data_IF_080186947570
#
_entry.id   IF_080186947570
#
_cell.length_a   1.000
_cell.length_b   1.000
_cell.length_c   1.000
_cell.angle_alpha   90.00
_cell.angle_beta   90.00
_cell.angle_gamma   90.00
#
_symmetry.space_group_name_H-M   'P 1'
#
loop_
_entity.id
_entity.type
_entity.pdbx_description
1 polymer ?
#
# COMPACT_ATOMS: atom_id res chain seq x y z
N UNK A 1 12.31 -9.07 6.32
CA UNK A 1 13.74 -8.96 6.05
C UNK A 1 14.27 -7.53 6.10
N UNK A 2 14.92 -6.84 7.09
CA UNK A 2 15.57 -6.09 7.09
C UNK A 2 16.10 -5.76 5.88
N UNK A 3 15.93 -4.62 4.94
CA UNK A 3 16.72 -4.03 4.11
C UNK A 3 17.20 -2.97 3.86
N UNK A 4 18.65 -2.60 3.85
CA UNK A 4 19.20 -1.09 3.99
C UNK A 4 18.51 -0.10 2.44
N UNK A 5 18.72 0.97 2.80
CA UNK A 5 18.25 2.04 1.75
C UNK A 5 19.29 1.89 0.52
N UNK A 6 20.46 1.70 1.05
CA UNK A 6 22.03 1.31 0.02
C UNK A 6 21.63 0.33 -0.79
N UNK A 7 21.01 -1.30 -0.07
CA UNK A 7 20.60 -1.87 -0.99
C UNK A 7 19.82 -2.01 -2.23
N UNK A 8 18.80 -1.46 -1.85
CA UNK A 8 17.65 -0.83 -2.72
C UNK A 8 18.10 -0.18 -3.84
N UNK A 9 18.50 1.06 -3.25
CA UNK A 9 19.55 1.64 -4.08
C UNK A 9 20.85 1.44 -5.01
N UNK A 10 21.57 0.22 -4.71
CA UNK A 10 22.32 -0.46 -5.90
C UNK A 10 21.48 -0.76 -6.51
N UNK A 11 20.32 -1.92 -6.17
CA UNK A 11 19.81 -2.60 -7.16
C UNK A 11 18.98 -2.12 -8.35
N UNK A 12 18.23 -0.77 -7.77
CA UNK A 12 18.00 0.14 -8.93
C UNK A 12 18.86 0.73 -9.38
N UNK A 13 20.30 1.10 -9.05
CA UNK A 13 21.05 1.41 -10.05
C UNK A 13 21.60 0.34 -11.08
N UNK A 14 21.22 -0.96 -10.40
CA UNK A 14 21.36 -2.18 -11.47
C UNK A 14 20.54 -2.43 -12.45
N UNK A 15 19.08 -2.42 -12.13
CA UNK A 15 18.02 -1.95 -13.43
C UNK A 15 17.94 -1.06 -14.20
N UNK A 16 19.05 0.73 -13.64
CA UNK A 16 19.00 1.51 -14.23
C UNK A 16 20.20 1.29 -15.26
N UNK A 17 21.27 0.34 -15.36
CA UNK A 17 22.91 0.30 -15.71
C UNK A 17 23.36 1.89 -16.02
N UNK A 18 23.65 1.76 -17.09
CA UNK A 18 24.41 3.01 -17.19
C UNK A 18 24.60 4.61 -16.86
N UNK A 19 22.95 4.97 -17.11
CA UNK A 19 22.63 5.91 -16.91
C UNK A 19 22.22 6.60 -15.89
N UNK A 20 22.26 5.40 -14.23
CA UNK A 20 22.24 6.16 -13.10
C UNK A 20 22.84 7.42 -12.23
N UNK A 21 23.74 7.72 -13.61
CA UNK A 21 24.19 9.41 -13.08
C UNK A 21 23.52 10.64 -13.70
N UNK A 22 22.22 10.37 -14.55
CA UNK A 22 21.23 11.20 -14.59
C UNK A 22 20.94 12.03 -13.61
N UNK A 23 20.24 11.20 -12.74
CA UNK A 23 19.60 11.76 -11.13
C UNK A 23 20.84 11.88 -10.05
N UNK A 24 20.80 12.65 -9.07
CA UNK A 24 21.45 12.87 -8.02
C UNK A 24 21.04 11.88 -6.81
N UNK A 25 21.68 11.52 -6.11
CA UNK A 25 21.82 10.52 -5.12
C UNK A 25 20.67 10.43 -4.31
N UNK A 26 20.43 11.64 -3.72
CA UNK A 26 19.46 12.71 -3.14
C UNK A 26 18.09 12.22 -3.74
N UNK A 27 18.04 12.05 -4.89
CA UNK A 27 16.73 12.39 -5.59
C UNK A 27 16.42 10.55 -6.30
N UNK A 28 17.36 9.94 -6.08
CA UNK A 28 16.94 8.52 -5.98
C UNK A 28 16.81 8.20 -4.42
N UNK A 29 17.14 8.56 -3.90
CA UNK A 29 16.49 8.02 -2.54
C UNK A 29 14.96 8.63 -2.40
N UNK A 30 14.57 9.47 -2.63
CA UNK A 30 13.05 10.06 -2.65
C UNK A 30 12.56 9.57 -3.42
N UNK A 31 12.76 9.21 -4.69
CA UNK A 31 12.30 8.14 -5.53
C UNK A 31 11.84 6.64 -4.88
N UNK A 32 12.75 6.36 -4.23
CA UNK A 32 12.82 4.86 -3.77
C UNK A 32 11.59 5.09 -2.32
N UNK A 33 11.18 5.73 -1.77
CA UNK A 33 10.87 6.53 -0.76
C UNK A 33 9.40 6.57 -1.19
N UNK A 34 9.42 7.02 -2.23
CA UNK A 34 7.87 7.47 -2.65
C UNK A 34 7.30 5.97 -3.19
N UNK A 35 8.55 5.11 -3.91
CA UNK A 35 7.97 3.71 -4.47
C UNK A 35 7.33 3.01 -2.98
N UNK A 36 8.49 2.94 -2.01
CA UNK A 36 8.06 2.23 -1.02
C UNK A 36 6.47 2.99 -0.36
N UNK A 37 6.18 3.73 -0.25
CA UNK A 37 5.01 4.44 -0.24
C UNK A 37 4.13 3.87 -1.20
N UNK A 38 3.82 4.04 -2.15
CA UNK A 38 2.96 3.16 -3.44
C UNK A 38 2.74 2.17 -3.12
N UNK A 39 4.03 1.07 -2.86
CA UNK A 39 3.82 -0.19 -2.79
C UNK A 39 3.27 -0.60 -1.32
N UNK A 40 3.28 0.52 -0.03
CA UNK A 40 2.39 0.33 1.17
C UNK A 40 0.75 0.65 1.25
N UNK A 41 0.36 1.05 -0.24
CA UNK A 41 -0.90 1.20 -0.82
C UNK A 41 -1.18 0.02 -1.07
N UNK A 42 -0.19 -0.23 -1.59
CA UNK A 42 -0.43 -1.75 -2.62
C UNK A 42 -0.77 -2.99 -2.07
N UNK A 43 0.13 -3.11 -0.93
CA UNK A 43 0.64 -3.89 -0.12
C UNK A 43 0.99 -3.78 1.26
N UNK A 44 -0.13 -3.22 2.33
CA UNK A 44 0.09 -2.66 3.70
C UNK A 44 0.96 -3.96 4.35
N UNK A 45 1.99 -3.44 5.38
CA UNK A 45 2.22 -4.15 6.41
C UNK A 45 1.26 -4.27 7.54
N UNK A 46 1.19 -5.54 8.17
CA UNK A 46 0.13 -5.98 8.92
C UNK A 46 1.20 -6.03 10.68
N UNK A 47 0.71 -5.15 11.38
CA UNK A 47 1.06 -5.07 12.81
C UNK A 47 -0.13 -5.72 13.53
N UNK A 48 0.44 -6.47 14.57
CA UNK A 48 -0.35 -6.85 15.29
C UNK A 48 0.38 -6.44 17.06
N UNK A 49 -0.37 -5.74 17.97
CA UNK A 49 -0.21 -4.98 19.39
C UNK A 49 -0.71 -5.84 20.22
N UNK A 50 -0.28 -6.08 21.45
CA UNK A 50 -1.58 -5.96 22.82
C UNK A 50 -1.63 -4.81 23.35
N UNK A 51 -3.10 -4.45 23.34
CA UNK A 51 -3.56 -3.47 24.43
C UNK A 51 -3.81 -4.12 25.47
N UNK A 52 -3.30 -3.68 26.43
CA UNK A 52 -3.63 -3.50 27.97
C UNK A 52 -5.26 -3.01 27.81
N UNK A 53 -6.28 -3.62 28.37
CA UNK A 53 -7.73 -2.99 29.30
C UNK A 53 -7.25 -1.96 30.34
N UNK A 54 -8.06 -0.88 30.45
CA UNK A 54 -8.23 -0.59 31.70
C UNK A 54 -9.24 -0.28 32.21
N UNK A 55 -10.60 -1.21 31.91
CA UNK A 55 -11.68 -0.85 32.57
C UNK A 55 -12.70 -0.18 31.93
N UNK A 56 -11.90 0.59 30.85
CA UNK A 56 -12.94 1.56 29.96
C UNK A 56 -13.24 0.76 28.92
N UNK A 57 -13.89 2.07 28.20
CA UNK A 57 -14.71 1.36 26.47
C UNK A 57 -13.87 2.14 25.45
N UNK A 58 -12.91 3.47 25.81
CA UNK A 58 -12.27 4.10 25.02
C UNK A 58 -10.77 4.12 25.32
N UNK A 59 -9.77 3.40 23.65
CA UNK A 59 -8.43 3.23 23.80
C UNK A 59 -8.37 4.23 23.01
N UNK A 60 -7.57 5.22 23.42
CA UNK A 60 -6.74 6.23 22.05
C UNK A 60 -5.78 5.57 21.51
N UNK A 61 -5.96 5.74 19.91
CA UNK A 61 -5.23 5.28 19.11
C UNK A 61 -4.36 5.24 19.12
N UNK A 62 -3.80 6.34 18.84
CA UNK A 62 -2.20 7.20 18.92
C UNK A 62 -1.64 6.73 20.23
N UNK A 63 -1.71 6.70 21.36
CA UNK A 63 -1.05 6.16 22.17
C UNK A 63 -1.29 4.77 22.56
N UNK A 64 -2.00 3.84 22.28
CA UNK A 64 -2.74 2.27 22.19
C UNK A 64 -1.61 1.44 20.99
N UNK A 65 -1.94 2.60 19.76
CA UNK A 65 -1.28 1.78 18.20
C UNK A 65 -0.44 2.42 17.77
N UNK A 66 1.01 2.50 18.52
CA UNK A 66 2.08 3.48 18.41
C UNK A 66 2.21 2.92 16.43
N UNK A 67 1.94 2.16 15.82
CA UNK A 67 2.47 2.60 14.37
C UNK A 67 1.22 2.48 13.67
N UNK A 68 0.68 3.06 14.25
CA UNK A 68 -0.80 3.67 13.39
C UNK A 68 -0.72 4.77 12.84
N UNK A 69 -1.24 4.69 11.68
CA UNK A 69 -0.72 6.59 10.99
C UNK A 69 -2.17 6.64 10.26
N UNK A 70 -2.73 7.79 11.03
CA UNK A 70 -4.06 8.28 10.23
C UNK A 70 -3.93 8.53 8.86
N UNK A 71 -5.61 8.09 8.41
CA UNK A 71 -5.42 8.23 6.87
C UNK A 71 -4.88 7.09 6.37
N UNK A 72 -4.36 6.59 6.53
CA UNK A 72 -3.50 5.07 6.04
C UNK A 72 -3.79 3.92 6.93
N UNK A 73 -4.09 3.64 8.15
CA UNK A 73 -4.09 2.67 8.99
C UNK A 73 -5.84 2.53 9.24
N UNK A 74 -5.79 0.80 8.66
CA UNK A 74 -7.57 0.42 9.07
C UNK A 74 -6.88 -0.39 10.38
N UNK A 75 -7.89 -1.40 11.39
CA UNK A 75 -8.46 -1.93 12.09
C UNK A 75 -8.70 -3.23 11.22
N UNK A 76 -7.98 -4.40 11.39
CA UNK A 76 -8.38 -5.56 10.59
C UNK A 76 -9.50 -6.59 11.20
N UNK A 77 -8.83 -6.63 12.73
CA UNK A 77 -9.51 -7.95 13.55
C UNK A 77 -9.01 -7.16 14.88
N UNK A 78 -10.01 -7.65 15.91
CA UNK A 78 -9.21 -7.36 17.52
C UNK A 78 -9.48 -9.05 18.01
N UNK A 79 -8.65 -9.85 18.58
CA UNK A 79 -8.78 -10.86 19.60
C UNK A 79 -8.98 -10.76 21.02
N UNK A 80 -10.50 -10.95 21.01
CA UNK A 80 -10.77 -10.24 22.82
C UNK A 80 -11.24 -11.81 24.12
N UNK A 81 -11.20 -12.06 25.04
CA UNK A 81 -9.63 -11.55 25.37
C UNK A 81 -8.61 -12.44 24.73
N UNK A 82 -7.40 -11.56 24.35
CA UNK A 82 -6.08 -11.87 24.17
C UNK A 82 -6.05 -13.29 24.38
N UNK A 83 -6.02 -14.77 23.88
CA UNK A 83 -4.96 -15.93 24.53
C UNK A 83 -3.62 -15.55 24.48
N UNK A 84 -2.94 -16.31 25.69
CA UNK A 84 -1.76 -16.61 25.95
C UNK A 84 -1.17 -17.53 24.45
N UNK A 85 -0.50 -17.41 23.91
CA UNK A 85 0.34 -18.38 22.81
C UNK A 85 0.44 -19.78 23.46
N UNK A 86 0.48 -20.40 24.80
CA UNK A 86 0.40 -21.77 25.65
C UNK A 86 -1.08 -22.24 25.97
N UNK A 87 -2.12 -21.29 25.49
CA UNK A 87 -3.80 -21.48 25.23
C UNK A 87 -4.08 -22.44 24.25
N UNK A 88 -4.51 -23.75 24.83
CA UNK A 88 -4.98 -24.70 23.60
C UNK A 88 -6.34 -23.90 23.29
N UNK A 89 -7.16 -23.01 23.76
CA UNK A 89 -8.28 -22.52 23.58
C UNK A 89 -8.06 -21.44 21.84
N UNK A 90 -9.22 -21.50 20.99
CA UNK A 90 -9.07 -20.82 19.85
C UNK A 90 -8.97 -19.37 20.02
N UNK A 91 -8.58 -18.64 19.09
CA UNK A 91 -8.71 -17.19 19.50
C UNK A 91 -10.53 -16.65 19.13
N UNK A 92 -11.03 -15.84 20.06
CA UNK A 92 -12.02 -14.62 20.30
C UNK A 92 -11.86 -13.69 19.50
N UNK A 93 -12.63 -13.41 18.40
CA UNK A 93 -12.46 -12.11 17.78
C UNK A 93 -13.49 -11.50 18.09
N UNK A 94 -13.62 -10.00 17.89
CA UNK A 94 -14.97 -9.33 18.01
C UNK A 94 -15.49 -8.80 16.65
N UNK A 95 -16.51 -9.04 16.55
CA UNK A 95 -17.32 -9.10 15.89
C UNK A 95 -17.14 -7.16 15.06
N UNK A 96 -16.70 -6.90 13.71
CA UNK A 96 -16.89 -5.71 13.67
C UNK A 96 -18.46 -4.61 13.93
N UNK A 97 -19.07 -5.18 14.53
CA UNK A 97 -20.20 -4.55 15.09
C UNK A 97 -20.13 -3.93 16.66
N UNK A 98 -18.83 -4.48 17.05
CA UNK A 98 -18.58 -4.65 18.40
C UNK A 98 -17.44 -4.15 19.29
N UNK A 99 -17.01 -2.52 18.07
CA UNK A 99 -16.14 -1.87 17.86
C UNK A 99 -15.97 -1.07 16.90
N UNK A 100 -15.79 0.34 17.04
CA UNK A 100 -15.87 1.38 15.68
C UNK A 100 -14.13 2.21 16.36
N UNK A 101 -13.66 2.56 15.07
CA UNK A 101 -12.15 2.61 15.45
C UNK A 101 -12.24 4.29 14.67
N UNK A 102 -13.41 4.64 14.47
CA UNK A 102 -13.75 6.17 13.81
C UNK A 102 -14.20 6.72 14.72
N UNK A 103 -13.95 6.54 16.02
CA UNK A 103 -14.88 7.67 17.31
C UNK A 103 -13.72 8.50 17.64
N UNK A 104 -14.47 10.15 17.35
CA UNK A 104 -13.69 11.41 18.15
C UNK A 104 -14.17 11.81 19.05
N UNK A 105 -13.16 12.01 20.33
CA UNK A 105 -13.28 13.11 20.77
C UNK A 105 -12.99 13.80 21.29
N UNK A 106 -12.66 15.44 21.21
CA UNK A 106 -12.34 15.82 22.14
C UNK A 106 -10.73 16.40 20.67
N UNK A 107 -10.68 15.90 19.82
CA UNK A 107 -9.47 15.96 18.69
C UNK A 107 -8.77 14.89 18.26
N UNK A 108 -9.39 13.45 19.27
CA UNK A 108 -8.52 12.36 19.61
C UNK A 108 -9.65 11.44 19.05
N UNK A 109 -8.90 10.77 18.28
CA UNK A 109 -9.47 9.22 18.18
C UNK A 109 -9.31 8.48 18.77
N UNK A 110 -10.27 7.47 19.20
CA UNK A 110 -10.46 6.37 20.09
C UNK A 110 -11.07 5.09 19.03
N UNK A 111 -10.55 3.79 19.56
CA UNK A 111 -11.31 3.01 19.07
C UNK A 111 -12.20 2.55 20.22
N UNK A 112 -13.21 2.78 20.69
CA UNK A 112 -14.75 2.52 20.77
C UNK A 112 -15.04 1.30 21.11
N UNK A 113 -15.32 0.65 22.07
CA UNK A 113 -16.05 -0.75 22.73
C UNK A 113 -17.38 -0.98 22.97
N UNK A 114 -18.57 -0.72 21.79
CA UNK A 114 -19.36 -0.44 22.90
C UNK A 114 -20.20 -1.40 24.32
N UNK A 115 -19.76 -2.61 23.53
CA UNK A 115 -20.14 -3.65 24.37
C UNK A 115 -19.27 -4.84 25.43
N UNK A 116 -17.92 -4.14 25.27
CA UNK A 116 -17.10 -4.36 25.78
C UNK A 116 -16.28 -3.44 26.84
N UNK A 117 -15.67 -4.02 27.90
CA UNK A 117 -15.08 -2.63 29.05
C UNK A 117 -13.88 -3.74 29.54
N UNK A 118 -12.73 -4.19 28.94
CA UNK A 118 -11.41 -4.91 29.47
C UNK A 118 -11.08 -4.63 30.44
N UNK A 119 -10.81 -5.43 31.48
CA UNK A 119 -10.26 -5.42 32.78
C UNK A 119 -8.69 -4.71 32.79
N UNK A 120 -8.35 -3.96 33.79
CA UNK A 120 -7.05 -3.94 33.51
C UNK A 120 -5.63 -5.34 33.78
N UNK A 121 -6.34 -6.37 33.86
CA UNK A 121 -5.37 -7.77 33.83
C UNK A 121 -5.66 -8.38 32.19
N UNK A 122 -6.87 -7.98 31.93
CA UNK A 122 -6.38 -8.55 30.19
C UNK A 122 -6.19 -7.99 29.40
N UNK A 123 -6.19 -8.52 28.11
CA UNK A 123 -5.81 -8.01 26.81
C UNK A 123 -6.24 -8.24 25.71
N UNK A 124 -6.32 -7.23 24.77
CA UNK A 124 -6.94 -7.24 23.40
C UNK A 124 -5.57 -7.37 22.51
N UNK A 125 -5.51 -8.17 21.54
CA UNK A 125 -4.51 -7.96 20.69
C UNK A 125 -5.49 -7.54 19.38
N UNK A 126 -4.64 -6.44 18.75
CA UNK A 126 -4.93 -5.44 17.65
C UNK A 126 -4.28 -6.12 16.42
N UNK A 127 -5.09 -6.11 15.66
CA UNK A 127 -4.16 -6.18 14.09
C UNK A 127 -4.64 -4.89 13.52
N UNK A 128 -4.23 -4.41 12.60
CA UNK A 128 -3.72 -3.04 11.55
C UNK A 128 -2.81 -3.14 10.75
N UNK A 129 -3.28 -2.36 9.84
CA UNK A 129 -2.71 -2.04 8.91
C UNK A 129 -1.49 -0.99 8.63
N UNK A 130 0.03 -0.65 8.29
CA UNK A 130 0.57 0.34 8.63
C UNK A 130 1.60 0.59 7.60
N UNK A 131 2.04 1.51 7.28
CA UNK A 131 2.80 1.64 5.84
C UNK A 131 4.48 1.60 6.00
N UNK A 132 5.23 0.67 5.21
CA UNK A 132 6.32 0.55 5.15
C UNK A 132 7.10 1.91 5.57
N UNK A 133 7.99 1.95 6.48
CA UNK A 133 8.75 3.20 7.16
C UNK A 133 9.96 2.66 7.13
N UNK A 134 11.14 3.70 6.65
CA UNK A 134 12.74 3.69 6.77
C UNK A 134 12.67 3.90 8.13
N UNK A 135 13.02 2.80 8.83
CA UNK A 135 13.79 3.33 9.87
C UNK A 135 15.51 2.84 10.00
N UNK A 136 16.34 3.67 10.90
CA UNK A 136 17.94 3.85 10.89
C UNK A 136 18.36 3.12 9.31
N UNK A 137 17.74 3.67 8.36
CA UNK A 137 18.39 3.47 7.06
C UNK A 137 18.38 1.98 6.66
N UNK A 138 17.16 1.34 7.19
CA UNK A 138 16.43 -0.09 6.73
C UNK A 138 14.89 0.23 6.60
N UNK A 139 14.37 -0.90 5.83
CA UNK A 139 13.02 -0.97 5.81
C UNK A 139 13.23 -2.50 5.83
N UNK A 140 11.97 -2.74 7.01
CA UNK A 140 11.64 -4.02 6.95
C UNK A 140 10.43 -4.78 5.81
N UNK A 141 10.79 -5.33 4.61
CA UNK A 141 10.07 -6.06 3.26
C UNK A 141 10.15 -7.34 3.52
N UNK A 142 8.93 -8.33 2.77
CA UNK A 142 8.95 -9.25 2.50
C UNK A 142 9.70 -9.87 1.47
N UNK A 143 10.55 -10.42 1.62
CA UNK A 143 11.88 -10.93 0.70
C UNK A 143 11.64 -10.87 -1.09
N UNK A 144 10.06 -11.86 -1.00
CA UNK A 144 9.32 -12.05 -2.15
C UNK A 144 9.04 -10.64 -2.98
N UNK A 145 9.10 -9.27 -1.83
CA UNK A 145 8.49 -7.98 -2.83
C UNK A 145 9.64 -7.39 -2.80
N UNK A 146 11.03 -7.83 -2.59
CA UNK A 146 12.16 -6.64 -2.84
C UNK A 146 12.56 -6.43 -4.07
N UNK A 147 11.92 -7.15 -5.16
CA UNK A 147 12.72 -7.19 -6.37
C UNK A 147 11.35 -6.02 -7.14
N UNK A 148 9.95 -6.24 -7.12
CA UNK A 148 9.26 -5.76 -7.33
C UNK A 148 9.10 -4.09 -6.57
N UNK A 149 9.79 -3.48 -5.39
CA UNK A 149 9.43 -2.74 -5.40
C UNK A 149 11.17 -2.16 -5.91
N UNK A 150 11.92 -2.40 -6.26
CA UNK A 150 13.12 -2.12 -6.33
C UNK A 150 12.90 -1.93 -8.37
N UNK A 151 12.30 -2.43 -8.63
CA UNK A 151 11.63 -2.33 -10.20
C UNK A 151 10.82 -1.03 -10.36
N UNK A 152 9.52 -0.85 -9.44
CA UNK A 152 8.75 0.20 -9.32
C UNK A 152 9.56 1.74 -8.78
N UNK A 153 10.59 1.49 -8.25
CA UNK A 153 11.50 2.31 -7.86
C UNK A 153 12.65 2.91 -9.26
N UNK A 154 12.94 1.80 -9.53
CA UNK A 154 13.32 1.80 -11.26
C UNK A 154 12.63 2.85 -11.81
N UNK A 155 11.58 2.30 -12.04
CA UNK A 155 10.16 2.93 -12.93
C UNK A 155 10.33 4.56 -12.92
N UNK A 156 10.35 4.82 -11.24
CA UNK A 156 9.80 6.09 -11.26
C UNK A 156 11.36 7.35 -11.29
N UNK A 157 12.39 6.16 -11.42
CA UNK A 157 13.45 7.12 -11.40
C UNK A 157 14.02 6.96 -13.06
N UNK A 158 13.20 6.35 -14.52
CA UNK A 158 13.33 6.24 -15.47
C UNK A 158 12.26 7.71 -15.57
N UNK A 159 10.87 7.93 -14.97
CA UNK A 159 10.53 8.61 -15.24
C UNK A 159 10.70 9.82 -15.15
N UNK A 160 12.08 10.52 -13.72
CA UNK A 160 11.85 11.41 -13.58
C UNK A 160 13.35 11.43 -14.59
N UNK A 161 13.76 10.94 -15.27
CA UNK A 161 14.73 11.19 -16.40
C UNK A 161 14.50 11.56 -17.97
N UNK A 162 13.28 10.93 -17.88
CA UNK A 162 12.50 11.42 -18.67
C UNK A 162 11.78 12.64 -18.92
N UNK A 163 11.53 12.76 -17.58
CA UNK A 163 11.34 14.61 -17.28
C UNK A 163 12.21 15.38 -17.32
N UNK A 164 13.55 15.21 -17.25
CA UNK A 164 14.70 16.02 -17.08
C UNK A 164 14.64 16.35 -18.88
N UNK A 165 14.99 14.91 -19.48
CA UNK A 165 15.15 15.15 -20.80
C UNK A 165 14.04 15.87 -21.73
N UNK A 166 12.67 15.97 -21.48
CA UNK A 166 11.87 16.87 -21.86
C UNK A 166 11.72 18.03 -22.02
N UNK A 167 12.84 18.75 -21.08
CA UNK A 167 12.71 20.05 -20.48
C UNK A 167 13.89 20.69 -21.39
N UNK A 168 14.90 19.97 -21.24
CA UNK A 168 15.92 20.15 -22.68
C UNK A 168 15.94 20.23 -23.65
N UNK A 169 15.36 21.22 -24.84
CA UNK A 169 15.57 21.29 -26.11
C UNK A 169 16.64 20.56 -26.54
N UNK A 170 16.45 19.80 -27.25
CA UNK A 170 17.49 18.45 -28.00
C UNK A 170 17.56 20.30 -29.23
N UNK A 171 18.58 20.64 -29.59
CA UNK A 171 18.91 21.55 -30.73
C UNK A 171 19.36 20.06 -31.79
N UNK A 172 18.25 19.27 -32.18
CA UNK A 172 18.85 18.60 -33.36
C UNK A 172 18.23 18.88 -34.33
N UNK A 173 18.99 19.64 -34.94
CA UNK A 173 19.04 20.14 -36.70
C UNK A 173 20.08 19.13 -37.13
N UNK A 174 19.59 17.92 -37.21
CA UNK A 174 20.53 16.61 -37.82
C UNK A 174 19.15 16.34 -38.49
N UNK A 175 19.70 15.86 -39.79
CA UNK A 175 18.77 15.93 -41.11
C UNK A 175 18.54 13.97 -41.08
N UNK A 176 18.54 12.98 -39.63
CA UNK A 176 18.66 12.03 -40.16
C UNK A 176 17.00 11.19 -39.42
N UNK A 177 16.18 12.11 -39.41
CA UNK A 177 14.55 11.51 -39.15
C UNK A 177 14.32 10.06 -39.21
N UNK A 178 15.42 9.33 -39.42
CA UNK A 178 14.67 7.99 -39.47
C UNK A 178 14.11 6.74 -38.23
N UNK A 179 13.22 7.06 -37.31
CA UNK A 179 12.93 6.27 -36.49
C UNK A 179 13.61 6.20 -35.07
N UNK A 180 14.02 7.34 -34.60
CA UNK A 180 14.97 7.52 -33.45
C UNK A 180 13.87 8.42 -32.98
N UNK A 181 13.34 7.35 -31.27
CA UNK A 181 12.83 7.99 -30.24
C UNK A 181 13.47 8.65 -29.61
N UNK A 182 13.41 10.36 -29.30
CA UNK A 182 13.85 11.16 -28.35
C UNK A 182 14.08 10.30 -27.06
N UNK A 183 15.75 10.90 -26.47
CA UNK A 183 15.75 10.01 -25.33
C UNK A 183 14.26 10.03 -23.85
N UNK A 184 14.14 11.41 -24.04
CA UNK A 184 12.73 11.67 -23.57
C UNK A 184 11.58 10.31 -23.27
N UNK A 185 11.40 9.65 -24.94
CA UNK A 185 10.30 8.83 -25.16
C UNK A 185 10.99 7.57 -24.66
N UNK A 186 12.08 7.23 -24.72
CA UNK A 186 13.06 5.98 -24.32
C UNK A 186 12.64 5.91 -22.69
N UNK A 187 13.16 6.71 -21.97
CA UNK A 187 12.92 7.00 -20.89
C UNK A 187 11.51 6.70 -20.49
N UNK A 188 10.73 7.25 -20.75
CA UNK A 188 9.04 7.26 -20.66
C UNK A 188 8.84 5.89 -20.88
N UNK A 189 9.08 5.24 -22.17
CA UNK A 189 8.63 3.71 -22.40
C UNK A 189 9.12 2.69 -21.24
N UNK A 190 10.56 2.88 -21.09
CA UNK A 190 10.48 1.87 -19.58
C UNK A 190 10.63 2.33 -18.49
N UNK A 191 10.05 3.13 -18.24
CA UNK A 191 9.03 3.47 -16.98
C UNK A 191 7.91 2.93 -17.10
N UNK A 192 7.31 3.30 -17.96
CA UNK A 192 5.74 2.10 -18.46
C UNK A 192 6.27 1.10 -18.30
N UNK A 193 6.97 0.49 -18.77
CA UNK A 193 7.58 -1.13 -18.74
C UNK A 193 8.04 -1.54 -17.10
N UNK A 194 8.93 -1.14 -16.72
CA UNK A 194 9.20 -1.35 -14.86
C UNK A 194 7.82 -1.44 -14.36
N UNK A 195 7.58 -0.08 -14.59
CA UNK A 195 5.67 -0.18 -13.84
C UNK A 195 5.20 -0.98 -14.12
N UNK A 196 5.03 -1.67 -15.23
CA UNK A 196 3.74 -2.54 -15.57
C UNK A 196 5.02 -3.91 -15.21
N UNK A 197 5.66 -4.33 -15.30
CA UNK A 197 6.51 -5.31 -14.41
C UNK A 197 6.30 -5.29 -12.73
N UNK A 198 6.23 -3.88 -12.10
CA UNK A 198 5.65 -4.07 -10.96
C UNK A 198 4.28 -4.55 -10.64
N UNK A 199 3.49 -4.12 -11.32
CA UNK A 199 2.01 -4.37 -11.23
C UNK A 199 1.73 -5.76 -11.43
N UNK A 200 2.26 -5.94 -12.49
CA UNK A 200 2.18 -8.11 -12.64
C UNK A 200 2.62 -8.32 -11.51
N UNK A 201 3.78 -8.25 -11.05
CA UNK A 201 4.33 -9.22 -10.33
C UNK A 201 3.82 -9.09 -8.62
N UNK A 202 3.06 -7.57 -8.49
CA UNK A 202 2.39 -7.91 -7.44
C UNK A 202 0.91 -8.06 -7.85
N UNK A 203 0.21 -8.84 -9.11
CA UNK A 203 -0.84 -9.26 -9.35
C UNK A 203 -1.88 -8.10 -9.72
N UNK A 204 -1.75 -6.82 -9.30
CA UNK A 204 -2.59 -5.49 -9.81
C UNK A 204 -2.43 -5.24 -11.32
N UNK A 205 -1.99 -6.17 -12.14
CA UNK A 205 -2.08 -5.66 -13.63
C UNK A 205 -4.19 -6.47 -14.08
N UNK A 206 -4.69 -5.71 -13.79
CA UNK A 206 -6.29 -6.13 -14.85
C UNK A 206 -6.25 -5.91 -16.21
N UNK A 207 -5.46 -6.53 -17.28
CA UNK A 207 -4.91 -6.42 -18.57
C UNK A 207 -6.21 -7.57 -18.79
N UNK A 208 -7.26 -7.11 -19.99
CA UNK A 208 -7.85 -8.29 -20.66
C UNK A 208 -6.61 -9.99 -21.23
N UNK A 209 -6.70 -10.71 -19.95
CA UNK A 209 -6.02 -11.70 -20.20
C UNK A 209 -5.26 -12.51 -19.06
N UNK A 210 -4.89 -11.62 -18.43
CA UNK A 210 -4.12 -12.00 -17.18
C UNK A 210 -4.81 -12.95 -16.25
N UNK A 211 -4.47 -13.84 -15.59
CA UNK A 211 -5.23 -15.00 -14.80
C UNK A 211 -5.35 -14.07 -13.56
N UNK A 212 -6.13 -13.82 -12.89
CA UNK A 212 -6.29 -12.77 -11.68
C UNK A 212 -5.72 -14.12 -10.66
N UNK A 213 -4.79 -14.42 -10.50
CA UNK A 213 -4.26 -14.73 -9.04
C UNK A 213 -5.57 -14.45 -8.04
N UNK A 214 -6.71 -15.41 -7.47
CA UNK A 214 -7.25 -15.05 -6.37
C UNK A 214 -6.69 -15.33 -5.33
N UNK A 215 -6.54 -13.33 -5.43
CA UNK A 215 -6.25 -13.02 -4.11
C UNK A 215 -7.61 -12.30 -3.83
N UNK A 216 -8.25 -12.69 -2.65
CA UNK A 216 -9.33 -12.45 -1.91
C UNK A 216 -9.78 -11.05 -1.69
N UNK A 217 -10.04 -10.45 -2.97
CA UNK A 217 -10.40 -9.38 -3.08
C UNK A 217 -11.88 -9.48 -3.93
N UNK A 218 -12.84 -9.83 -3.33
CA UNK A 218 -14.18 -10.10 -3.90
C UNK A 218 -14.12 -8.57 -4.66
N UNK A 219 -13.47 -8.06 -6.02
CA UNK A 219 -15.07 -7.37 -6.69
C UNK A 219 -15.91 -7.50 -6.36
N UNK A 220 -16.63 -7.09 -6.00
CA UNK A 220 -18.18 -7.19 -6.07
C UNK A 220 -18.75 -6.05 -7.32
N UNK A 221 -18.68 -6.52 -8.57
CA UNK A 221 -19.12 -6.34 -10.10
C UNK A 221 -20.60 -5.88 -9.27
N UNK A 222 -20.45 -4.58 -8.83
CA UNK A 222 -21.94 -4.09 -9.01
C UNK A 222 -23.16 -4.33 -10.26
N UNK A 223 -22.88 -4.22 -10.87
CA UNK A 223 -23.60 -4.71 -12.40
C UNK A 223 -23.84 -6.03 -12.18
N UNK A 224 -23.35 -7.17 -11.77
CA UNK A 224 -23.84 -8.33 -11.86
C UNK A 224 -23.96 -9.08 -10.60
N UNK A 225 -24.17 -8.52 -9.59
CA UNK A 225 -24.57 -9.52 -8.08
C UNK A 225 -25.92 -9.47 -8.28
N UNK A 226 -26.29 -10.57 -8.28
CA UNK A 226 -27.87 -10.99 -8.43
C UNK A 226 -28.31 -10.99 -6.64
N UNK A 227 -27.46 -10.62 -5.69
CA UNK A 227 -28.47 -10.53 -4.45
C UNK A 227 -29.29 -9.39 -3.97
N UNK A 228 -29.25 -8.20 -4.41
CA UNK A 228 -29.22 -6.87 -3.86
C UNK A 228 -30.36 -6.17 -4.52
N UNK A 229 -31.87 -6.76 -4.72
CA UNK A 229 -32.84 -6.08 -5.09
C UNK A 229 -33.21 -4.93 -5.24
N UNK A 230 -32.72 -4.45 -4.02
CA UNK A 230 -32.69 -2.91 -3.75
C UNK A 230 -31.36 -1.69 -4.19
N UNK A 231 -30.64 -2.21 -5.19
CA UNK A 231 -30.24 -1.70 -6.07
C UNK A 231 -30.10 -1.37 -7.24
N UNK A 232 -30.91 -2.56 -7.71
CA UNK A 232 -31.78 -2.35 -9.43
C UNK A 232 -32.73 -1.30 -9.56
N UNK A 233 -32.97 -1.23 -8.09
CA UNK A 233 -34.23 0.01 -8.24
C UNK A 233 -34.09 1.69 -8.09
N UNK A 234 -32.50 2.08 -8.45
CA UNK A 234 -31.60 2.95 -7.98
C UNK A 234 -31.05 3.28 -9.80
N UNK A 235 -30.53 2.29 -10.49
CA UNK A 235 -29.88 2.43 -11.63
C UNK A 235 -30.64 2.67 -12.53
N UNK A 236 -32.37 2.65 -12.52
CA UNK A 236 -33.16 2.51 -13.92
C UNK A 236 -33.59 3.29 -13.64
N UNK A 237 -33.05 4.65 -13.21
CA UNK A 237 -33.59 6.04 -13.64
C UNK A 237 -33.67 6.58 -14.82
N UNK A 238 -34.30 6.12 -15.74
CA UNK A 238 -33.74 6.30 -17.21
C UNK A 238 -34.86 5.45 -18.42
N UNK A 239 -35.48 4.72 -17.89
CA UNK A 239 -36.69 4.03 -19.12
C UNK A 239 -37.66 4.73 -18.64
N UNK A 240 -38.47 5.30 -18.64
CA UNK A 240 -39.76 6.12 -18.87
C UNK A 240 -40.05 5.60 -20.03
N UNK A 241 -41.55 4.90 -19.74
CA UNK A 241 -42.42 4.31 -20.53
C UNK A 241 -43.00 5.12 -21.39
N UNK A 242 -43.02 4.95 -22.47
CA UNK A 242 -43.74 5.80 -23.61
C UNK A 242 -44.86 4.42 -23.84
#
# INVERSE_FOLDING_TARGET
>A
MSVSLSTLSATVDGILSADNDELSVLRRQDLIKAALERYSHDAPDEIVTDVTGDAGKYYPIATSLTSFVEGFSRIISIEYPAATVASDEAPTYLEPEDWDDNYWAVSVRYLWLPSHAPAATEKMRIRFTAPYTISAGAVDIPTAHFYSISTLAAGLCAQAIADKYSRTSDSTLSIDSVGHLSRAQQWASRSRELIGMYKESMGLGGGEGGSSVEGTGEFVDWDTAPSWPSVRRWLYHGKGSR
#
